data_IF_826488470874
#
_entry.id   IF_826488470874
#
_cell.length_a   1.000
_cell.length_b   1.000
_cell.length_c   1.000
_cell.angle_alpha   90.00
_cell.angle_beta   90.00
_cell.angle_gamma   90.00
#
_symmetry.space_group_name_H-M   'P 1'
#
loop_
_entity.id
_entity.type
_entity.pdbx_description
1 polymer ?
#
# COMPACT_ATOMS: atom_id res chain seq x y z
N UNK A 1 -13.92 -1.00 -12.77
CA UNK A 1 -14.05 0.00 -12.16
C UNK A 1 -14.65 -1.59 -10.99
N UNK A 2 -15.74 -1.70 -10.45
CA UNK A 2 -16.12 -2.57 -9.41
C UNK A 2 -15.24 -3.89 -9.25
N UNK A 3 -15.82 -4.72 -10.81
CA UNK A 3 -14.43 -6.33 -10.74
C UNK A 3 -13.64 -6.39 -10.65
N UNK A 4 -12.74 -5.16 -11.33
CA UNK A 4 -11.32 -4.79 -11.36
C UNK A 4 -10.68 -4.40 -9.94
N UNK A 5 -11.43 -3.58 -8.84
CA UNK A 5 -11.15 -3.20 -7.84
C UNK A 5 -11.61 -4.73 -6.48
N UNK A 6 -12.53 -5.19 -6.98
CA UNK A 6 -12.44 -6.81 -5.95
C UNK A 6 -11.41 -7.68 -6.74
N UNK A 7 -11.10 -8.11 -8.17
CA UNK A 7 -10.15 -8.51 -7.83
C UNK A 7 -8.87 -8.57 -7.51
N UNK A 8 -8.74 -6.93 -7.79
CA UNK A 8 -7.44 -6.40 -7.38
C UNK A 8 -7.18 -7.01 -5.63
N UNK A 9 -8.52 -6.23 -5.19
CA UNK A 9 -8.78 -6.50 -3.52
C UNK A 9 -7.94 -7.97 -2.99
N UNK A 10 -8.36 -9.08 -3.88
CA UNK A 10 -9.01 -10.44 -2.87
C UNK A 10 -7.01 -10.93 -3.60
N UNK A 11 -6.52 -10.57 -4.81
CA UNK A 11 -5.38 -10.62 -5.28
C UNK A 11 -3.83 -10.70 -3.87
N UNK A 12 -4.19 -8.91 -3.55
CA UNK A 12 -3.27 -8.61 -2.66
C UNK A 12 -3.93 -9.28 -1.14
N UNK A 13 -4.82 -9.37 -0.84
CA UNK A 13 -5.28 -10.09 0.15
C UNK A 13 -4.80 -11.10 0.53
N UNK A 14 -4.94 -12.49 -0.68
CA UNK A 14 -4.42 -13.69 -0.83
C UNK A 14 -3.02 -13.97 -0.34
N UNK A 15 -1.72 -12.82 -0.87
CA UNK A 15 -0.35 -12.97 -1.36
C UNK A 15 -0.39 -12.97 -0.02
N UNK A 16 -0.57 -11.43 0.90
CA UNK A 16 -0.20 -10.70 1.87
C UNK A 16 -0.71 -11.67 2.83
N UNK A 17 -1.53 -12.78 2.80
CA UNK A 17 -2.30 -13.66 4.11
C UNK A 17 -1.36 -15.04 3.46
N UNK A 18 -0.79 -15.66 3.08
CA UNK A 18 0.12 -16.46 2.51
C UNK A 18 1.38 -15.53 2.87
N UNK A 19 1.64 -14.41 2.78
CA UNK A 19 3.12 -13.74 2.96
C UNK A 19 3.55 -13.94 4.47
N UNK A 20 2.18 -13.53 5.03
CA UNK A 20 2.58 -13.12 6.51
C UNK A 20 2.49 -14.80 7.63
N UNK A 21 1.66 -15.67 6.83
CA UNK A 21 1.72 -17.08 7.59
C UNK A 21 3.10 -17.48 6.64
N UNK A 22 3.80 -17.56 5.78
CA UNK A 22 4.50 -17.96 6.02
C UNK A 22 6.18 -17.51 7.04
N UNK A 23 6.00 -16.02 6.99
CA UNK A 23 6.67 -15.30 7.99
C UNK A 23 6.41 -16.02 9.29
N UNK A 24 5.15 -16.15 9.75
CA UNK A 24 4.77 -16.53 10.62
C UNK A 24 5.62 -17.89 11.20
N UNK A 25 5.44 -18.97 10.25
CA UNK A 25 5.78 -20.45 10.10
C UNK A 25 7.44 -20.65 10.06
N UNK A 26 8.17 -19.40 9.43
CA UNK A 26 9.44 -19.46 9.31
C UNK A 26 10.32 -18.89 10.61
N UNK A 27 9.81 -17.82 11.44
CA UNK A 27 10.48 -16.74 12.32
C UNK A 27 9.58 -17.62 13.46
N UNK A 28 8.72 -18.19 14.04
CA UNK A 28 7.28 -18.64 15.01
C UNK A 28 7.68 -20.09 15.20
N UNK A 29 7.82 -20.61 14.21
CA UNK A 29 8.32 -22.15 14.20
C UNK A 29 6.83 -22.95 14.87
N UNK A 30 7.40 -23.30 16.00
CA UNK A 30 6.34 -23.84 17.21
C UNK A 30 5.80 -23.24 18.53
N UNK A 31 5.77 -21.64 18.07
CA UNK A 31 4.96 -21.38 19.46
C UNK A 31 3.88 -21.22 18.90
N UNK A 32 2.89 -21.51 20.66
CA UNK A 32 1.07 -22.03 19.96
C UNK A 32 0.77 -20.49 19.62
N UNK A 33 -0.33 -20.30 18.59
CA UNK A 33 -0.49 -19.03 18.18
C UNK A 33 -1.98 -19.23 18.95
N UNK A 34 -2.32 -18.07 19.23
CA UNK A 34 -3.95 -18.45 19.41
C UNK A 34 -4.41 -17.93 18.30
N UNK A 35 -6.06 -18.51 18.61
CA UNK A 35 -7.02 -18.43 17.70
C UNK A 35 -7.51 -16.86 17.32
N UNK A 36 -7.36 -16.22 18.26
CA UNK A 36 -7.77 -14.87 17.63
C UNK A 36 -6.28 -14.18 17.12
N UNK A 37 -5.29 -14.39 17.15
CA UNK A 37 -4.31 -13.82 16.26
C UNK A 37 -4.28 -13.87 14.70
N UNK A 38 -5.11 -15.43 14.11
CA UNK A 38 -5.72 -15.74 13.03
C UNK A 38 -6.42 -14.19 12.18
N UNK A 39 -7.34 -13.87 13.35
CA UNK A 39 -8.24 -12.25 13.21
C UNK A 39 -6.68 -10.92 12.66
N UNK A 40 -5.84 -11.20 13.48
CA UNK A 40 -4.91 -10.30 13.29
C UNK A 40 -4.20 -10.64 11.77
N UNK A 41 -3.91 -11.69 11.61
CA UNK A 41 -3.62 -12.23 10.21
C UNK A 41 -3.89 -11.85 8.83
N UNK A 42 -5.92 -11.76 8.96
CA UNK A 42 -6.93 -11.68 8.21
C UNK A 42 -6.76 -9.77 8.28
N UNK A 43 -7.09 -9.15 9.31
CA UNK A 43 -6.95 -8.22 9.37
C UNK A 43 -5.90 -7.30 8.24
N UNK A 44 -4.71 -7.30 8.62
CA UNK A 44 -3.49 -7.44 7.96
C UNK A 44 -3.17 -7.46 6.93
N UNK A 45 -4.01 -8.28 6.16
CA UNK A 45 -4.18 -9.05 4.88
C UNK A 45 -5.21 -7.75 3.86
N UNK A 46 -6.04 -7.87 5.06
CA UNK A 46 -7.36 -6.91 4.64
C UNK A 46 -6.82 -5.14 4.60
N UNK A 47 -6.24 -4.82 5.21
CA UNK A 47 -5.41 -3.47 5.68
C UNK A 47 -5.03 -3.44 4.24
N UNK A 48 -3.67 -4.32 3.75
CA UNK A 48 -3.00 -4.19 2.84
C UNK A 48 -3.57 -4.44 1.06
N UNK A 49 -4.78 -5.27 1.08
CA UNK A 49 -5.48 -4.95 0.18
C UNK A 49 -6.46 -4.16 -0.32
N UNK A 50 -7.05 -3.46 1.30
CA UNK A 50 -7.47 -2.01 0.53
C UNK A 50 -6.77 -0.99 0.02
N UNK A 51 -5.12 -0.75 1.23
CA UNK A 51 -4.31 0.06 0.34
C UNK A 51 -3.97 0.01 -0.72
N UNK A 52 -3.11 -0.88 -1.31
CA UNK A 52 -2.40 -1.69 -2.54
C UNK A 52 -3.38 -2.09 -3.39
N UNK A 53 -4.69 -2.92 -3.28
CA UNK A 53 -5.47 -3.21 -4.56
C UNK A 53 -6.21 -2.02 -4.48
N UNK A 54 -6.92 -1.09 -3.69
CA UNK A 54 -7.71 -0.21 -4.41
C UNK A 54 -7.50 1.34 -4.07
N UNK A 55 -7.04 1.71 -3.12
CA UNK A 55 -6.63 2.82 -2.65
C UNK A 55 -6.20 3.48 -4.15
N UNK A 56 -4.87 2.82 -4.15
CA UNK A 56 -3.73 3.76 -4.78
C UNK A 56 -4.37 3.68 -6.14
N UNK A 57 -5.37 2.70 -6.74
CA UNK A 57 -6.09 2.55 -8.41
C UNK A 57 -6.90 3.83 -8.46
N UNK A 58 -7.88 3.25 -6.97
CA UNK A 58 -8.59 4.93 -6.97
C UNK A 58 -8.31 6.29 -6.80
N UNK A 59 -7.11 6.41 -5.88
CA UNK A 59 -6.42 8.04 -5.56
C UNK A 59 -5.80 8.47 -7.15
N UNK A 60 -4.87 7.21 -8.40
CA UNK A 60 -4.26 7.94 -8.56
C UNK A 60 -4.77 7.99 -10.50
N UNK A 61 -5.57 6.21 -10.76
CA UNK A 61 -6.56 6.68 -12.14
C UNK A 61 -7.97 7.32 -12.01
N UNK A 62 -8.75 7.45 -10.86
CA UNK A 62 -9.78 7.76 -10.85
C UNK A 62 -10.44 9.07 -10.10
N UNK A 63 -9.67 9.51 -9.33
CA UNK A 63 -9.52 11.08 -8.34
C UNK A 63 -9.05 11.76 -9.09
N UNK A 64 -9.74 12.93 -9.99
CA UNK A 64 -9.01 14.39 -10.91
C UNK A 64 -8.53 15.16 -9.71
N UNK A 65 -7.41 14.90 -8.82
CA UNK A 65 -7.55 15.94 -7.65
C UNK A 65 -5.92 16.04 -7.92
N UNK A 66 -5.70 17.71 -7.49
CA UNK A 66 -4.41 17.82 -7.68
C UNK A 66 -3.57 16.91 -7.27
N UNK A 67 -2.10 16.85 -8.41
CA UNK A 67 -1.18 15.60 -7.91
C UNK A 67 -0.28 15.94 -6.04
N UNK A 68 -0.75 17.35 -5.57
CA UNK A 68 0.06 17.21 -4.03
C UNK A 68 -0.73 16.90 -3.54
N UNK A 69 -2.34 16.62 -2.91
CA UNK A 69 -3.57 15.96 -2.82
C UNK A 69 -3.43 14.63 -2.63
N UNK A 70 -3.02 13.56 -4.13
CA UNK A 70 -2.75 12.82 -4.17
C UNK A 70 -1.91 12.30 -3.31
N UNK A 71 -0.47 12.92 -3.53
CA UNK A 71 0.88 12.54 -2.76
C UNK A 71 0.43 12.37 -1.33
N UNK A 72 0.00 13.60 -0.89
CA UNK A 72 -0.27 13.63 0.57
C UNK A 72 -1.53 13.04 1.28
N UNK A 73 -2.42 12.62 0.47
CA UNK A 73 -3.50 11.30 0.99
C UNK A 73 -3.13 10.14 1.16
N UNK A 74 -2.02 9.59 -0.15
CA UNK A 74 -1.59 8.31 -0.36
C UNK A 74 -0.54 8.24 0.72
N UNK A 75 0.74 9.45 1.24
CA UNK A 75 1.86 8.92 2.49
C UNK A 75 1.12 8.88 3.32
N UNK A 76 -0.21 9.58 4.06
CA UNK A 76 -0.94 9.83 4.94
C UNK A 76 -1.41 8.75 5.34
N UNK A 77 -2.37 7.71 4.62
CA UNK A 77 -3.21 6.77 4.35
C UNK A 77 -1.80 5.76 4.53
N UNK A 78 -0.67 5.73 4.28
CA UNK A 78 -0.06 4.32 3.81
C UNK A 78 0.81 4.38 5.41
N UNK A 79 1.29 5.69 5.97
CA UNK A 79 1.34 5.34 7.12
C UNK A 79 0.43 5.26 8.16
N UNK A 80 -0.77 5.50 8.50
CA UNK A 80 -1.75 4.86 9.43
C UNK A 80 -2.14 3.45 8.65
N UNK A 81 -2.13 3.01 7.67
CA UNK A 81 -2.60 2.05 7.34
C UNK A 81 -0.69 0.49 7.91
N UNK A 82 0.23 1.65 7.21
CA UNK A 82 1.21 0.58 8.22
C UNK A 82 1.17 0.94 9.56
N UNK A 83 1.03 1.44 10.63
CA UNK A 83 1.06 1.57 12.21
C UNK A 83 -0.06 0.45 12.33
N UNK A 84 -1.35 0.35 11.39
CA UNK A 84 -2.46 -0.48 12.03
C UNK A 84 -1.85 -2.01 11.61
N UNK A 85 -1.02 -2.18 10.37
CA UNK A 85 -0.63 -3.41 10.33
C UNK A 85 0.18 -3.98 11.71
N UNK A 86 1.54 -3.24 11.53
CA UNK A 86 2.33 -2.93 12.95
C UNK A 86 1.19 -4.01 14.41
N UNK A 87 0.63 -2.54 14.67
CA UNK A 87 -0.02 -2.91 15.74
C UNK A 87 -0.72 -4.09 15.83
N UNK A 88 -1.69 -4.75 14.64
CA UNK A 88 -2.09 -6.01 14.86
C UNK A 88 -1.05 -6.97 14.65
N UNK A 89 -0.11 -7.19 14.55
CA UNK A 89 0.89 -7.94 14.68
C UNK A 89 1.79 -8.30 15.45
N UNK A 90 1.64 -6.87 16.14
CA UNK A 90 2.74 -6.68 17.36
C UNK A 90 2.42 -5.38 18.41
N UNK A 91 1.83 -5.76 19.46
CA UNK A 91 1.78 -4.32 20.20
C UNK A 91 3.25 -3.76 20.89
N UNK A 92 4.55 -4.76 21.22
CA UNK A 92 5.25 -4.07 21.23
C UNK A 92 6.01 -3.60 20.19
N UNK A 93 6.22 -3.95 18.72
CA UNK A 93 6.83 -3.54 17.85
C UNK A 93 6.29 -2.53 17.55
N UNK A 94 4.84 -2.34 17.74
CA UNK A 94 4.32 -0.69 17.88
C UNK A 94 4.58 0.53 18.53
N UNK A 95 5.09 0.13 19.86
CA UNK A 95 5.83 1.11 20.89
C UNK A 95 6.89 1.64 20.57
N UNK A 96 8.38 0.38 20.00
CA UNK A 96 9.11 0.81 18.83
C UNK A 96 9.62 1.54 18.07
N UNK A 97 8.08 1.24 16.92
CA UNK A 97 7.82 1.98 15.77
C UNK A 97 7.27 3.45 16.08
N UNK A 98 6.22 3.84 17.28
CA UNK A 98 5.21 4.78 16.60
C UNK A 98 5.97 5.97 16.88
N UNK A 99 7.42 6.30 17.72
CA UNK A 99 8.31 7.25 17.76
C UNK A 99 9.06 7.71 16.12
N UNK A 100 8.97 6.99 15.45
CA UNK A 100 9.46 7.14 14.06
C UNK A 100 8.57 7.59 13.43
N UNK A 101 7.02 8.04 13.26
CA UNK A 101 6.05 8.39 12.30
C UNK A 101 6.54 9.19 11.67
N UNK A 102 7.07 10.48 12.17
CA UNK A 102 7.06 11.72 11.37
C UNK A 102 8.18 11.53 10.42
N UNK A 103 9.44 10.66 10.87
CA UNK A 103 10.15 10.49 10.00
C UNK A 103 9.79 9.47 8.67
N UNK A 104 8.88 8.45 8.74
CA UNK A 104 8.41 7.76 8.06
C UNK A 104 7.68 8.21 7.05
N UNK A 105 6.48 9.47 7.37
CA UNK A 105 5.33 10.34 7.03
C UNK A 105 6.55 11.51 6.12
N UNK A 106 7.76 11.71 6.44
CA UNK A 106 8.69 12.37 5.58
C UNK A 106 9.16 11.81 4.64
N UNK A 107 9.50 10.34 5.01
CA UNK A 107 10.37 9.60 3.87
C UNK A 107 9.11 9.17 2.92
N UNK A 108 7.73 9.30 3.02
CA UNK A 108 6.39 8.39 2.38
C UNK A 108 6.59 9.80 1.40
N UNK A 109 6.36 10.84 1.95
CA UNK A 109 5.92 12.20 0.68
C UNK A 109 7.26 12.23 -0.08
N UNK A 110 8.70 12.06 0.13
CA UNK A 110 9.26 12.09 -0.76
C UNK A 110 9.36 11.01 -1.82
N UNK A 111 9.16 9.78 -1.46
CA UNK A 111 9.05 8.27 -2.12
C UNK A 111 7.87 8.65 -3.86
N UNK A 112 6.94 9.38 -2.82
CA UNK A 112 5.57 9.06 -3.41
C UNK A 112 5.81 10.20 -4.33
N UNK A 113 6.61 11.73 -4.12
CA UNK A 113 6.76 12.55 -4.93
C UNK A 113 7.75 12.10 -6.21
N UNK A 114 8.96 11.73 -5.62
CA UNK A 114 9.85 11.13 -6.77
C UNK A 114 9.13 9.71 -7.62
N UNK A 115 8.12 8.65 -7.53
CA UNK A 115 7.32 8.16 -8.01
C UNK A 115 6.33 8.66 -8.74
N UNK A 116 6.01 9.69 -8.33
CA UNK A 116 5.02 10.65 -9.22
C UNK A 116 5.87 11.27 -10.28
N UNK A 117 7.45 12.16 -10.35
CA UNK A 117 7.64 12.72 -11.57
C UNK A 117 8.74 11.21 -12.53
N UNK A 118 8.62 10.35 -11.56
CA UNK A 118 9.06 9.37 -12.76
C UNK A 118 7.98 8.95 -13.91
N UNK A 119 6.48 8.88 -13.20
CA UNK A 119 5.95 8.34 -13.60
C UNK A 119 5.18 9.62 -15.00
N UNK A 120 5.35 10.78 -14.47
CA UNK A 120 4.53 11.74 -15.88
C UNK A 120 5.63 12.04 -16.90
N UNK A 121 7.12 11.29 -15.85
CA UNK A 121 8.29 11.36 -17.23
C UNK A 121 7.92 10.67 -18.32
N UNK A 122 7.13 9.76 -17.99
CA UNK A 122 7.08 8.11 -18.46
C UNK A 122 5.98 8.21 -19.64
N UNK A 123 4.64 9.39 -19.06
CA UNK A 123 3.64 9.26 -19.67
C UNK A 123 3.39 10.70 -20.64
N UNK A 124 4.10 11.24 -20.34
CA UNK A 124 4.19 12.52 -21.53
C UNK A 124 5.04 11.89 -22.41
N UNK A 125 6.68 10.73 -22.19
CA UNK A 125 6.63 10.48 -23.63
C UNK A 125 6.12 9.51 -24.30
N UNK A 126 5.04 8.96 -23.69
CA UNK A 126 4.71 8.08 -24.24
C UNK A 126 3.13 9.10 -25.33
N UNK A 127 2.83 10.17 -24.96
CA UNK A 127 2.09 10.56 -25.29
C UNK A 127 2.51 11.25 -26.26
N UNK A 128 3.81 11.84 -26.61
CA UNK A 128 4.52 12.40 -27.61
C UNK A 128 5.10 11.13 -28.39
N UNK A 129 5.03 10.22 -28.34
CA UNK A 129 5.18 9.20 -29.26
C UNK A 129 3.91 8.94 -30.10
N UNK A 130 2.92 9.02 -29.50
CA UNK A 130 1.47 8.73 -29.69
C UNK A 130 0.73 9.33 -31.15
N UNK A 131 1.10 11.07 -30.76
CA UNK A 131 1.03 11.87 -31.51
C UNK A 131 1.75 12.08 -32.59
N UNK A 132 3.01 11.94 -32.54
CA UNK A 132 4.14 11.57 -33.43
C UNK A 132 3.67 10.79 -34.31
N UNK A 133 2.91 9.35 -33.79
CA UNK A 133 2.86 8.02 -34.85
C UNK A 133 1.17 8.63 -35.61
N UNK A 134 0.16 9.87 -34.98
CA UNK A 134 -1.08 9.85 -35.79
C UNK A 134 -0.67 11.12 -36.86
N UNK A 135 0.34 12.11 -36.52
CA UNK A 135 0.68 13.12 -37.38
C UNK A 135 1.54 12.67 -38.38
N UNK A 136 2.37 11.35 -38.70
CA UNK A 136 3.19 10.62 -39.74
C UNK A 136 2.33 9.42 -40.46
#
# INVERSE_FOLDING_TARGET
MISQFKHSFFQVFTVTSLWVTLLLTVFYREQPISMVYLWHVAGIAAISAVLFGIMYDALWNHFTLKPFWNILISSIITIAGGMLIVWLFSQDMFHVILPWWPGMLLLSVVMHTIAFYFYARIDSRKRVEELNKILK
#
